data_IF_560245431819
#
_entry.id   IF_560245431819
#
_cell.length_a   1.000
_cell.length_b   1.000
_cell.length_c   1.000
_cell.angle_alpha   90.00
_cell.angle_beta   90.00
_cell.angle_gamma   90.00
#
_symmetry.space_group_name_H-M   'P 1'
#
loop_
_entity.id
_entity.type
_entity.pdbx_description
1 polymer ?
#
# COMPACT_ATOMS: atom_id res chain seq x y z
N UNK A 1 -4.33 -5.06 3.02
CA UNK A 1 -3.37 -6.49 2.75
C UNK A 1 -4.33 -7.43 2.58
N UNK A 2 -4.94 -8.48 1.42
CA UNK A 2 -6.14 -9.47 1.42
C UNK A 2 -5.97 -10.27 2.54
N UNK A 3 -7.29 -10.68 2.99
CA UNK A 3 -7.06 -11.99 3.99
C UNK A 3 -6.63 -13.16 2.77
N UNK A 4 -6.48 -14.62 3.70
CA UNK A 4 -6.46 -15.96 2.86
C UNK A 4 -7.26 -16.12 2.31
N UNK A 5 -8.68 -15.96 2.46
CA UNK A 5 -9.81 -16.04 2.02
C UNK A 5 -10.05 -15.33 0.93
N UNK A 6 -9.80 -14.80 0.33
CA UNK A 6 -9.56 -13.83 -0.77
C UNK A 6 -8.90 -13.76 -1.76
N UNK A 7 -8.03 -14.86 -1.51
CA UNK A 7 -7.29 -15.41 -2.82
C UNK A 7 -7.74 -16.39 -3.62
N UNK A 8 -8.43 -16.09 -4.31
CA UNK A 8 -9.07 -17.14 -5.42
C UNK A 8 -8.22 -17.61 -6.44
N UNK A 9 -8.68 -18.95 -6.52
CA UNK A 9 -7.74 -20.03 -7.42
C UNK A 9 -8.01 -19.17 -8.97
N UNK A 10 -6.90 -19.91 -10.00
CA UNK A 10 -7.46 -19.11 -11.22
C UNK A 10 -8.35 -19.84 -12.12
N UNK A 11 -9.33 -19.20 -12.73
CA UNK A 11 -10.55 -19.92 -13.18
C UNK A 11 -9.87 -20.08 -15.05
N UNK A 12 -8.77 -20.05 -15.30
CA UNK A 12 -8.50 -19.92 -16.43
C UNK A 12 -6.68 -20.54 -16.27
N UNK A 13 -6.48 -20.88 -17.57
CA UNK A 13 -4.62 -21.45 -17.33
C UNK A 13 -3.93 -20.54 -17.28
N UNK A 14 -3.26 -20.51 -15.93
CA UNK A 14 -2.29 -19.12 -15.26
C UNK A 14 -0.52 -19.74 -16.52
N UNK A 15 -0.23 -18.78 -16.36
CA UNK A 15 1.22 -18.45 -17.23
C UNK A 15 2.36 -18.71 -15.63
N UNK A 16 2.04 -18.65 -15.02
CA UNK A 16 2.35 -18.76 -13.30
C UNK A 16 2.17 -18.37 -12.41
N UNK A 17 2.12 -18.97 -10.87
CA UNK A 17 1.60 -18.47 -9.40
C UNK A 17 2.96 -17.27 -9.16
N UNK A 18 2.61 -16.05 -9.12
CA UNK A 18 3.20 -15.25 -8.86
C UNK A 18 3.18 -14.47 -7.74
N UNK A 19 3.52 -14.94 -6.80
CA UNK A 19 3.87 -14.00 -5.13
C UNK A 19 4.27 -12.69 -5.28
N UNK A 20 3.57 -11.73 -4.95
CA UNK A 20 3.75 -10.11 -4.24
C UNK A 20 3.94 -10.07 -3.21
N UNK A 21 5.15 -9.84 -2.29
CA UNK A 21 5.45 -10.19 -0.91
C UNK A 21 5.38 -8.74 -0.27
N UNK A 22 6.13 -7.77 -1.01
CA UNK A 22 6.35 -6.59 -1.16
C UNK A 22 6.14 -5.41 -2.57
N UNK A 23 5.17 -4.73 -3.28
CA UNK A 23 5.03 -4.36 -4.48
C UNK A 23 3.31 -3.20 -4.14
N UNK A 24 3.11 -2.48 -5.05
CA UNK A 24 2.20 -1.66 -4.70
C UNK A 24 0.80 -2.52 -4.62
N UNK A 25 0.42 -3.81 -4.44
CA UNK A 25 -0.34 -4.73 -4.30
C UNK A 25 0.25 -6.08 -4.04
N UNK A 26 0.07 -6.01 -2.85
CA UNK A 26 0.27 -7.48 -1.98
C UNK A 26 -0.83 -9.16 -2.72
N UNK A 27 -0.64 -9.90 -3.20
CA UNK A 27 -1.57 -10.67 -3.66
C UNK A 27 -0.77 -11.87 -4.34
N UNK A 28 -1.36 -12.97 -5.08
CA UNK A 28 -1.27 -13.77 -5.86
C UNK A 28 -1.59 -13.45 -7.72
N UNK A 29 -0.48 -13.18 -8.26
CA UNK A 29 -0.97 -13.05 -9.65
C UNK A 29 -0.70 -13.94 -10.81
N UNK A 30 -1.32 -14.39 -11.49
CA UNK A 30 -1.38 -15.70 -12.33
C UNK A 30 -0.52 -15.14 -13.95
N UNK A 31 -0.69 -13.98 -13.99
CA UNK A 31 0.19 -13.47 -14.94
C UNK A 31 0.99 -13.07 -14.81
N UNK A 32 2.48 -12.39 -15.43
CA UNK A 32 3.93 -12.22 -15.22
C UNK A 32 3.55 -10.17 -16.16
N UNK A 33 2.59 -10.24 -17.22
CA UNK A 33 1.84 -8.33 -17.00
C UNK A 33 1.52 -7.67 -15.93
N UNK A 34 0.73 -8.49 -15.20
CA UNK A 34 -0.01 -7.95 -13.75
C UNK A 34 0.85 -7.86 -12.71
N UNK A 35 1.72 -8.81 -12.73
CA UNK A 35 2.56 -9.25 -11.59
C UNK A 35 3.63 -7.39 -11.74
N UNK A 36 3.73 -7.44 -13.04
CA UNK A 36 5.01 -6.63 -13.00
C UNK A 36 4.61 -5.46 -12.85
N UNK A 37 3.09 -4.68 -12.89
CA UNK A 37 2.68 -3.48 -12.50
C UNK A 37 3.03 -3.37 -11.45
N UNK A 38 2.76 -4.31 -10.48
CA UNK A 38 2.89 -4.22 -9.19
C UNK A 38 4.32 -4.03 -8.21
N UNK A 39 5.25 -4.85 -9.22
CA UNK A 39 7.04 -4.73 -8.56
C UNK A 39 7.79 -3.46 -9.37
N UNK A 40 7.29 -3.43 -10.75
CA UNK A 40 8.59 -2.64 -11.31
C UNK A 40 8.95 -1.03 -10.67
N UNK A 41 8.11 -0.34 -10.64
CA UNK A 41 8.41 0.83 -10.01
C UNK A 41 8.49 0.58 -8.54
N UNK A 42 8.83 -0.16 -7.67
CA UNK A 42 8.74 -0.44 -6.76
C UNK A 42 10.33 -0.48 -6.04
N UNK A 43 10.34 0.54 -5.13
CA UNK A 43 12.11 -0.06 -5.11
C UNK A 43 12.08 -1.10 -3.50
N UNK A 44 13.07 -2.15 -3.71
CA UNK A 44 12.88 -3.34 -3.09
C UNK A 44 11.57 -4.40 -3.20
N UNK A 45 10.97 -4.18 -4.28
CA UNK A 45 9.65 -4.93 -4.52
C UNK A 45 10.52 -6.55 -4.14
N UNK A 46 9.66 -7.52 -3.39
CA UNK A 46 9.69 -8.83 -3.23
C UNK A 46 8.85 -9.60 -4.23
N UNK A 47 8.65 -10.20 -5.25
CA UNK A 47 7.99 -11.30 -5.48
C UNK A 47 8.53 -12.65 -5.70
N UNK A 48 7.75 -14.39 -5.96
CA UNK A 48 8.53 -15.06 -5.94
C UNK A 48 7.70 -15.79 -7.27
N UNK A 49 8.08 -16.73 -8.12
CA UNK A 49 7.46 -17.45 -9.05
C UNK A 49 7.08 -18.92 -8.40
N UNK A 50 6.41 -19.17 -8.14
CA UNK A 50 5.87 -20.64 -7.31
C UNK A 50 5.28 -21.68 -8.55
N UNK A 51 5.74 -22.84 -8.46
CA UNK A 51 4.82 -24.31 -9.65
C UNK A 51 3.49 -24.16 -9.32
N UNK A 52 2.91 -23.55 -8.25
CA UNK A 52 1.25 -24.30 -7.94
C UNK A 52 0.77 -23.11 -7.25
N UNK A 53 -0.99 -23.02 -7.12
CA UNK A 53 -1.34 -22.18 -6.51
C UNK A 53 -0.84 -22.49 -5.12
N UNK A 54 -1.02 -23.54 -4.51
CA UNK A 54 -0.96 -24.00 -3.06
C UNK A 54 0.63 -23.84 -2.56
N UNK A 55 1.45 -23.71 -3.32
CA UNK A 55 3.01 -23.54 -2.68
C UNK A 55 2.82 -22.22 -2.52
N UNK A 56 2.12 -21.22 -3.80
CA UNK A 56 2.41 -19.32 -3.27
C UNK A 56 0.78 -18.89 -2.38
N UNK A 57 0.12 -19.69 -2.11
CA UNK A 57 -0.77 -20.57 -0.70
C UNK A 57 -0.07 -20.01 0.54
N UNK A 58 0.72 -21.11 0.44
CA UNK A 58 1.67 -21.38 1.27
C UNK A 58 2.61 -19.94 2.08
N UNK A 59 3.36 -19.50 1.10
CA UNK A 59 4.02 -19.06 1.11
C UNK A 59 3.68 -17.80 1.53
N UNK A 60 2.52 -17.31 0.92
CA UNK A 60 1.48 -15.95 1.18
C UNK A 60 1.22 -16.06 2.62
N UNK A 61 0.49 -17.30 3.44
CA UNK A 61 0.67 -17.14 4.79
C UNK A 61 1.73 -17.50 5.81
N UNK A 62 2.56 -17.80 4.94
CA UNK A 62 3.78 -17.50 5.95
C UNK A 62 4.62 -16.23 6.04
N UNK A 63 3.92 -15.62 5.01
CA UNK A 63 4.79 -14.05 5.14
C UNK A 63 3.72 -13.06 5.62
N UNK A 64 2.48 -13.76 5.48
CA UNK A 64 1.52 -13.08 6.71
C UNK A 64 1.44 -13.27 8.01
N UNK A 65 1.76 -13.99 8.14
CA UNK A 65 1.75 -14.64 9.48
C UNK A 65 2.75 -14.15 10.32
N UNK A 66 4.39 -13.97 9.55
CA UNK A 66 5.30 -13.18 9.76
C UNK A 66 5.15 -11.63 9.70
N UNK A 67 4.38 -11.18 9.38
CA UNK A 67 4.29 -9.76 9.00
C UNK A 67 5.00 -9.16 7.78
N UNK A 68 5.87 -10.00 7.47
CA UNK A 68 6.48 -9.86 5.60
C UNK A 68 5.76 -8.92 4.94
N UNK A 69 4.52 -9.10 4.49
CA UNK A 69 3.74 -8.35 3.73
C UNK A 69 3.53 -6.68 3.82
N UNK A 70 4.14 -6.30 2.59
CA UNK A 70 3.98 -5.06 2.57
C UNK A 70 3.63 -4.22 0.84
N UNK A 71 2.28 -3.67 1.25
CA UNK A 71 1.81 -2.64 -0.07
C UNK A 71 2.72 -1.17 0.35
N UNK A 72 3.10 -1.13 -0.63
CA UNK A 72 3.70 0.85 -1.29
C UNK A 72 3.05 0.99 -2.61
N UNK A 73 1.67 1.34 -2.53
CA UNK A 73 1.08 1.97 -3.29
C UNK A 73 1.56 2.91 -3.84
N UNK A 74 1.67 3.23 -5.19
CA UNK A 74 2.19 4.84 -5.93
C UNK A 74 1.17 5.87 -5.31
N UNK A 75 1.37 7.38 -4.93
CA UNK A 75 0.62 7.79 -4.51
C UNK A 75 -0.32 8.19 -5.61
N UNK A 76 -1.71 8.71 -5.18
CA UNK A 76 -2.68 8.76 -6.22
C UNK A 76 -2.74 7.45 -7.36
N UNK A 77 -2.17 6.49 -7.06
CA UNK A 77 -2.57 4.93 -7.90
C UNK A 77 -3.86 4.33 -7.47
N UNK A 78 -4.37 3.59 -8.96
CA UNK A 78 -5.28 2.86 -7.95
C UNK A 78 -5.38 1.83 -6.70
N UNK A 79 -4.52 1.50 -6.44
CA UNK A 79 -3.86 1.46 -5.45
C UNK A 79 -3.71 1.94 -4.13
N UNK A 80 -3.95 3.04 -4.03
CA UNK A 80 -3.77 4.13 -3.32
C UNK A 80 -5.07 4.09 -2.43
N UNK A 81 -4.93 3.92 -0.54
CA UNK A 81 -5.91 3.95 0.41
C UNK A 81 -6.95 4.82 0.15
N UNK A 82 -8.26 4.74 0.21
CA UNK A 82 -8.86 5.75 -0.41
C UNK A 82 -9.53 6.26 1.42
N UNK A 83 -8.98 5.54 2.29
CA UNK A 83 -8.89 6.05 4.02
C UNK A 83 -8.35 7.38 3.88
N UNK A 84 -7.25 7.44 3.10
CA UNK A 84 -6.28 8.99 3.70
C UNK A 84 -7.14 10.27 2.41
N UNK A 85 -8.25 9.63 1.11
CA UNK A 85 -8.85 10.14 0.09
C UNK A 85 -9.95 10.72 1.06
N UNK A 86 -9.83 11.28 2.10
CA UNK A 86 -11.17 11.68 2.92
C UNK A 86 -12.53 12.68 1.85
N UNK A 87 -13.61 12.21 1.46
CA UNK A 87 -14.29 13.17 1.67
C UNK A 87 -14.16 13.95 2.71
N UNK A 88 -14.86 15.38 2.96
CA UNK A 88 -15.00 16.17 3.99
C UNK A 88 -16.11 15.44 4.59
N UNK A 89 -15.72 15.61 6.09
CA UNK A 89 -16.21 14.64 6.74
C UNK A 89 -17.66 14.42 7.03
N UNK A 90 -18.49 13.50 7.01
CA UNK A 90 -19.42 12.86 8.29
C UNK A 90 -18.70 12.30 9.56
N UNK A 91 -18.15 13.55 10.03
CA UNK A 91 -17.52 13.18 11.33
C UNK A 91 -17.91 12.13 12.61
N UNK A 92 -17.14 10.96 12.49
CA UNK A 92 -17.64 10.35 13.65
C UNK A 92 -16.40 10.75 15.34
N UNK A 93 -16.90 11.36 16.23
CA UNK A 93 -16.64 11.99 17.31
C UNK A 93 -15.01 11.19 17.88
N UNK A 94 -14.72 10.47 17.67
CA UNK A 94 -13.47 9.72 18.43
C UNK A 94 -12.03 9.95 17.86
N UNK A 95 -12.14 10.50 16.68
CA UNK A 95 -10.61 10.05 16.20
C UNK A 95 -10.08 11.56 15.98
N UNK A 96 -11.09 12.86 16.34
CA UNK A 96 -10.47 14.07 15.73
C UNK A 96 -9.09 14.69 16.84
N UNK A 97 -9.16 14.11 18.20
CA UNK A 97 -7.90 14.63 19.09
C UNK A 97 -6.73 14.22 18.63
N UNK A 98 -6.47 13.32 17.30
CA UNK A 98 -4.77 12.80 17.06
C UNK A 98 -4.29 13.54 16.50
N UNK A 99 -5.30 14.34 14.82
CA UNK A 99 -4.85 15.26 14.10
C UNK A 99 -4.75 16.45 14.19
N UNK A 100 -5.49 16.73 15.18
CA UNK A 100 -5.88 18.73 15.35
C UNK A 100 -4.51 19.10 16.05
N UNK A 101 -3.70 18.16 16.48
CA UNK A 101 -2.16 19.05 17.48
C UNK A 101 -1.00 18.81 16.49
N UNK A 102 -1.08 18.14 15.46
CA UNK A 102 0.34 17.87 14.38
C UNK A 102 -0.61 18.99 12.99
N UNK A 103 -1.70 19.50 12.77
CA UNK A 103 -2.01 20.63 12.50
C UNK A 103 -1.58 22.00 12.62
N UNK A 104 -1.80 21.97 14.17
CA UNK A 104 -1.01 23.09 14.91
C UNK A 104 0.31 23.20 14.64
N UNK A 105 1.40 22.37 14.66
CA UNK A 105 2.44 22.54 15.02
C UNK A 105 3.23 22.40 13.66
N UNK A 106 2.07 22.60 12.39
CA UNK A 106 2.58 22.68 11.66
C UNK A 106 2.35 24.49 10.65
N UNK A 107 1.40 24.77 11.06
CA UNK A 107 1.23 26.29 11.20
C UNK A 107 2.09 27.16 11.84
N UNK A 108 2.52 26.49 13.18
CA UNK A 108 3.50 27.28 13.74
C UNK A 108 5.19 27.44 13.11
N UNK A 109 5.41 26.41 13.01
CA UNK A 109 6.69 25.88 11.47
C UNK A 109 6.19 27.00 10.30
N UNK A 110 5.47 27.39 10.25
CA UNK A 110 5.13 27.90 8.81
C UNK A 110 4.85 29.88 8.65
N UNK A 111 4.76 30.14 10.36
CA UNK A 111 4.91 31.83 10.67
C UNK A 111 6.09 32.00 10.92
N UNK A 112 7.31 31.27 11.36
CA UNK A 112 8.57 31.48 11.42
C UNK A 112 9.71 32.00 10.26
N UNK A 113 8.98 31.71 9.07
CA UNK A 113 9.68 32.21 7.61
C UNK A 113 9.61 33.59 7.19
N UNK A 114 8.96 34.27 7.62
CA UNK A 114 8.62 35.46 7.01
C UNK A 114 8.55 36.83 7.49
N UNK A 115 10.35 36.96 8.32
CA UNK A 115 10.80 38.20 8.70
C UNK A 115 12.02 38.35 8.39
N UNK A 116 12.18 38.38 7.42
CA UNK A 116 13.44 38.86 6.60
C UNK A 116 12.99 39.88 6.02
N UNK A 117 13.33 41.31 6.42
CA UNK A 117 13.13 42.61 6.34
C UNK A 117 13.96 42.94 4.73
N UNK A 118 12.87 43.90 4.08
CA UNK A 118 13.51 44.40 2.73
C UNK A 118 12.62 45.85 2.82
N UNK A 119 12.76 46.90 3.35
CA UNK A 119 12.40 47.98 2.73
C UNK A 119 14.12 49.30 3.06
N UNK A 120 13.99 49.75 1.80
CA UNK A 120 14.70 50.68 1.54
C UNK A 120 14.36 51.30 0.14
#
# INVERSE_FOLDING_TARGET
>A
IPHLSDLAEPTSKPEGFYLVIIGQEVSIFYMWKDTALQVLEISGAIYYKCKTFQQALANYTAAYDKGELRAIPSPSGPFWPTVLRTPSPALSEGEQSYWAEVDHLMDVLSQVQLDATGSQ
#
